data_IF_085582519837
#
_entry.id   IF_085582519837
#
_cell.length_a   1.000
_cell.length_b   1.000
_cell.length_c   1.000
_cell.angle_alpha   90.00
_cell.angle_beta   90.00
_cell.angle_gamma   90.00
#
_symmetry.space_group_name_H-M   'P 1'
#
loop_
_entity.id
_entity.type
_entity.pdbx_description
1 polymer ?
#
# COMPACT_ATOMS: atom_id res chain seq x y z
N UNK A 1 -5.58 -18.27 0.54
CA UNK A 1 -6.91 -17.89 -0.28
C UNK A 1 -6.15 -16.54 -0.46
N UNK A 2 -5.33 -16.02 -1.22
CA UNK A 2 -5.05 -14.38 -0.96
C UNK A 2 -4.67 -14.46 -2.85
N UNK A 3 -5.20 -13.85 -3.98
CA UNK A 3 -5.51 -13.52 -5.05
C UNK A 3 -5.66 -12.29 -5.02
N UNK A 4 -3.88 -11.47 -4.83
CA UNK A 4 -4.04 -10.02 -5.46
C UNK A 4 -3.58 -10.24 -7.17
N UNK A 5 -4.75 -10.04 -7.78
CA UNK A 5 -4.44 -10.18 -8.99
C UNK A 5 -5.27 -9.03 -9.54
N UNK A 6 -4.34 -7.75 -9.79
CA UNK A 6 -4.18 -6.06 -10.45
C UNK A 6 -3.32 -6.00 -11.20
N UNK A 7 -2.91 -6.77 -12.07
CA UNK A 7 -2.37 -5.93 -13.27
C UNK A 7 -2.83 -6.27 -14.91
N UNK A 8 -3.97 -5.59 -15.55
CA UNK A 8 -4.58 -6.14 -16.47
C UNK A 8 -4.58 -4.94 -17.28
N UNK A 9 -3.40 -4.36 -17.04
CA UNK A 9 -2.96 -3.36 -18.74
C UNK A 9 -2.27 -4.52 -19.67
N UNK A 10 -2.38 -2.93 -21.21
CA UNK A 10 -1.61 -4.02 -22.31
C UNK A 10 -0.58 -3.15 -22.07
N UNK A 11 0.64 -3.99 -22.09
CA UNK A 11 1.81 -3.12 -22.55
C UNK A 11 2.21 -2.81 -23.89
N UNK A 12 2.92 -2.32 -24.48
CA UNK A 12 3.41 -2.00 -26.31
C UNK A 12 4.50 -2.04 -26.25
N UNK A 13 5.32 -2.78 -26.64
CA UNK A 13 7.20 -2.22 -26.84
C UNK A 13 6.98 -2.45 -28.44
N UNK A 14 7.32 -1.17 -28.97
CA UNK A 14 7.95 -0.64 -30.40
C UNK A 14 9.18 -0.84 -30.56
N UNK A 15 9.55 -1.53 -31.67
CA UNK A 15 10.36 -1.45 -32.23
C UNK A 15 10.88 -0.47 -33.55
N UNK A 16 12.39 0.02 -33.44
CA UNK A 16 12.73 1.24 -34.75
C UNK A 16 12.00 0.93 -36.00
N UNK A 17 11.13 1.68 -36.70
CA UNK A 17 10.98 1.61 -38.13
C UNK A 17 12.04 1.99 -39.26
N UNK A 18 12.33 1.11 -39.65
CA UNK A 18 13.27 1.40 -41.19
C UNK A 18 12.44 1.71 -42.08
N UNK A 19 12.62 3.03 -42.09
CA UNK A 19 12.27 3.96 -43.46
C UNK A 19 11.93 3.47 -44.73
N UNK A 20 13.06 2.33 -45.26
CA UNK A 20 13.22 1.92 -46.32
C UNK A 20 12.89 0.49 -46.09
N UNK A 21 11.93 -0.15 -47.08
CA UNK A 21 10.97 -1.39 -46.99
C UNK A 21 11.88 -2.26 -48.03
N UNK A 22 13.13 -1.69 -48.84
CA UNK A 22 13.46 -2.38 -49.15
C UNK A 22 14.48 -3.14 -49.10
N UNK A 23 15.53 -2.50 -47.96
CA UNK A 23 16.41 -2.29 -46.67
C UNK A 23 16.36 -3.72 -45.39
N UNK A 24 14.96 -4.04 -45.55
CA UNK A 24 14.21 -4.38 -43.94
C UNK A 24 14.36 -5.95 -44.72
N UNK A 25 15.63 -6.97 -44.26
CA UNK A 25 15.38 -8.49 -44.06
C UNK A 25 14.46 -9.90 -42.98
N UNK A 26 14.30 -8.99 -41.87
CA UNK A 26 13.71 -9.45 -40.66
C UNK A 26 13.35 -8.57 -39.73
N UNK A 27 12.92 -8.92 -38.55
CA UNK A 27 12.28 -8.15 -37.82
C UNK A 27 12.27 -9.56 -36.35
N UNK A 28 13.30 -9.41 -35.73
CA UNK A 28 12.80 -10.86 -34.41
C UNK A 28 12.80 -10.14 -32.95
N UNK A 29 11.92 -10.47 -32.17
CA UNK A 29 11.92 -9.98 -30.77
C UNK A 29 12.96 -11.31 -30.02
N UNK A 30 13.40 -11.46 -29.15
CA UNK A 30 14.19 -11.88 -27.98
C UNK A 30 13.69 -11.48 -26.93
N UNK A 31 13.27 -12.22 -25.67
CA UNK A 31 12.62 -12.14 -24.47
C UNK A 31 13.57 -13.22 -23.59
N UNK A 32 13.89 -12.30 -22.57
CA UNK A 32 14.78 -12.86 -21.39
C UNK A 32 13.89 -12.48 -20.61
N UNK A 33 13.21 -13.41 -19.40
CA UNK A 33 12.55 -13.41 -18.72
C UNK A 33 13.18 -13.42 -17.36
N UNK A 34 13.10 -13.23 -16.36
CA UNK A 34 13.75 -12.77 -14.80
C UNK A 34 13.71 -14.20 -14.05
N UNK A 35 12.75 -14.63 -14.45
CA UNK A 35 12.64 -16.48 -13.93
C UNK A 35 13.12 -17.47 -14.44
N UNK A 36 13.74 -17.33 -15.67
CA UNK A 36 14.16 -18.45 -16.25
C UNK A 36 15.12 -18.11 -16.47
N UNK A 37 15.83 -19.40 -16.65
CA UNK A 37 17.63 -19.53 -16.52
C UNK A 37 17.58 -19.58 -18.38
N UNK A 38 18.79 -18.73 -18.80
CA UNK A 38 18.97 -18.68 -20.04
C UNK A 38 20.16 -19.51 -20.20
N UNK A 39 19.26 -21.02 -20.13
CA UNK A 39 20.11 -22.22 -20.67
C UNK A 39 20.89 -22.10 -22.03
N UNK A 40 21.85 -21.45 -22.14
CA UNK A 40 22.56 -21.32 -23.69
C UNK A 40 23.17 -22.74 -24.25
N UNK A 41 22.20 -23.41 -25.08
CA UNK A 41 22.75 -23.96 -25.96
C UNK A 41 21.00 -24.76 -26.79
N UNK A 42 21.16 -23.83 -27.91
CA UNK A 42 20.44 -24.37 -28.88
C UNK A 42 19.38 -23.58 -29.93
N UNK A 43 19.76 -23.48 -31.31
CA UNK A 43 19.44 -23.04 -32.27
C UNK A 43 17.46 -23.17 -32.81
N UNK A 44 16.88 -22.92 -31.58
CA UNK A 44 15.78 -22.72 -32.15
C UNK A 44 15.18 -21.93 -31.43
N UNK A 45 14.44 -20.55 -31.67
CA UNK A 45 13.32 -19.40 -31.58
C UNK A 45 12.36 -20.40 -30.17
N UNK A 46 13.07 -19.45 -28.82
CA UNK A 46 11.69 -19.61 -27.56
C UNK A 46 11.24 -19.42 -28.31
N UNK A 47 10.20 -20.81 -28.22
CA UNK A 47 8.61 -20.80 -28.66
C UNK A 47 8.12 -19.68 -27.59
N UNK A 48 6.88 -19.09 -28.10
CA UNK A 48 6.26 -18.29 -27.26
C UNK A 48 5.14 -19.00 -26.88
N UNK A 49 5.39 -19.66 -25.82
CA UNK A 49 4.18 -20.57 -25.48
C UNK A 49 3.08 -20.01 -24.69
N UNK A 50 3.86 -18.42 -24.47
CA UNK A 50 2.72 -17.80 -23.39
C UNK A 50 1.94 -16.95 -24.06
N UNK A 51 0.60 -17.34 -24.21
CA UNK A 51 -0.16 -16.86 -25.43
C UNK A 51 -0.71 -15.25 -24.87
N UNK A 52 -0.42 -14.40 -24.07
CA UNK A 52 -0.29 -13.34 -23.80
C UNK A 52 0.56 -11.75 -24.23
N UNK A 53 1.91 -12.63 -24.40
CA UNK A 53 2.62 -12.29 -25.81
C UNK A 53 2.28 -12.54 -26.86
N UNK A 54 1.64 -11.42 -28.22
CA UNK A 54 1.92 -11.14 -29.20
C UNK A 54 2.23 -10.38 -29.98
N UNK A 55 2.03 -10.20 -30.99
CA UNK A 55 2.25 -9.15 -32.24
C UNK A 55 1.22 -8.19 -32.31
N UNK A 56 1.73 -7.01 -32.40
CA UNK A 56 0.32 -6.31 -32.53
C UNK A 56 -0.06 -6.69 -34.61
N UNK A 57 -1.57 -6.40 -34.27
CA UNK A 57 -2.37 -6.61 -35.55
C UNK A 57 -1.56 -6.54 -37.17
N UNK A 58 -0.64 -5.94 -37.30
CA UNK A 58 0.34 -6.09 -38.79
C UNK A 58 1.27 -5.62 -38.31
N UNK A 59 2.00 -6.74 -38.12
CA UNK A 59 3.67 -6.88 -37.71
C UNK A 59 4.40 -6.36 -38.77
N UNK A 60 4.05 -6.29 -39.90
CA UNK A 60 4.15 -5.59 -41.60
C UNK A 60 4.67 -4.28 -41.56
N UNK A 61 3.93 -3.86 -40.94
CA UNK A 61 3.73 -2.08 -40.82
C UNK A 61 4.40 -1.68 -39.46
N UNK A 62 4.06 -2.59 -38.22
CA UNK A 62 4.54 -2.02 -36.58
C UNK A 62 5.11 -3.69 -36.46
N UNK A 63 6.40 -3.71 -36.34
CA UNK A 63 6.50 -4.75 -35.72
C UNK A 63 6.69 -4.48 -34.22
N UNK A 64 5.65 -4.17 -33.54
CA UNK A 64 5.62 -3.88 -32.14
C UNK A 64 5.29 -4.99 -31.36
N UNK A 65 5.89 -5.48 -30.06
CA UNK A 65 5.26 -6.78 -29.49
C UNK A 65 3.84 -5.94 -28.46
N UNK A 66 3.32 -6.76 -28.32
CA UNK A 66 2.22 -6.54 -27.25
C UNK A 66 2.21 -7.75 -26.23
N UNK A 67 2.06 -7.33 -24.85
CA UNK A 67 1.37 -8.25 -24.14
C UNK A 67 0.22 -7.70 -22.91
N UNK A 68 -0.29 -8.48 -23.09
CA UNK A 68 -2.26 -8.31 -22.72
C UNK A 68 -2.34 -9.76 -22.34
N UNK A 69 -2.71 -9.83 -20.92
CA UNK A 69 -2.76 -8.59 -19.65
C UNK A 69 -1.04 -9.16 -19.17
N UNK A 70 -0.75 -7.42 -18.90
CA UNK A 70 0.62 -8.03 -18.28
C UNK A 70 0.76 -8.49 -16.59
N UNK A 71 1.41 -9.12 -16.84
CA UNK A 71 1.50 -10.00 -15.10
C UNK A 71 3.21 -9.74 -14.86
N UNK A 72 3.21 -10.55 -13.65
CA UNK A 72 4.84 -9.60 -12.75
C UNK A 72 5.81 -10.81 -13.63
N UNK A 73 5.18 -12.34 -13.87
CA UNK A 73 6.54 -12.44 -14.61
C UNK A 73 6.65 -11.93 -15.86
N UNK A 74 6.33 -11.28 -16.26
CA UNK A 74 6.53 -10.41 -17.45
C UNK A 74 7.86 -9.15 -17.37
N UNK A 75 8.51 -9.53 -16.22
CA UNK A 75 9.59 -9.02 -15.70
C UNK A 75 10.64 -9.28 -16.46
N UNK A 76 11.38 -8.57 -17.06
CA UNK A 76 12.53 -8.58 -18.26
C UNK A 76 13.22 -8.26 -19.04
N UNK A 77 14.16 -8.37 -20.24
CA UNK A 77 14.40 -7.63 -21.27
C UNK A 77 14.48 -8.17 -22.32
N UNK A 78 14.27 -7.18 -22.71
CA UNK A 78 12.81 -7.11 -24.53
C UNK A 78 14.23 -6.42 -25.25
N UNK A 79 14.30 -7.38 -26.16
CA UNK A 79 15.53 -7.52 -27.47
C UNK A 79 14.49 -7.39 -28.88
N UNK A 80 14.32 -6.26 -29.64
CA UNK A 80 14.31 -5.93 -30.55
C UNK A 80 16.04 -6.21 -31.51
N UNK A 81 15.77 -6.76 -32.05
CA UNK A 81 16.73 -7.26 -33.32
C UNK A 81 15.93 -6.75 -34.95
N UNK A 82 16.68 -6.27 -35.36
CA UNK A 82 16.20 -5.79 -37.33
C UNK A 82 17.37 -5.50 -37.71
N UNK A 83 16.99 -6.78 -38.65
CA UNK A 83 18.11 -6.95 -39.61
C UNK A 83 17.74 -6.74 -41.08
N UNK A 84 19.40 -5.84 -41.96
CA UNK A 84 19.36 -5.24 -42.66
C UNK A 84 20.23 -5.80 -44.02
N UNK A 85 20.22 -5.47 -45.35
CA UNK A 85 21.50 -5.99 -46.11
C UNK A 85 22.49 -5.07 -45.33
N UNK A 86 22.43 -3.79 -44.52
CA UNK A 86 23.61 -3.10 -44.23
C UNK A 86 23.93 -3.21 -43.19
N UNK A 87 23.17 -4.30 -42.20
CA UNK A 87 24.05 -4.81 -40.70
C UNK A 87 23.10 -4.90 -40.10
N UNK A 88 22.95 -5.36 -38.66
CA UNK A 88 22.25 -5.34 -38.00
C UNK A 88 21.70 -4.41 -36.61
N UNK A 89 20.75 -4.13 -36.55
CA UNK A 89 19.85 -3.17 -35.12
C UNK A 89 19.28 -3.29 -34.31
N UNK A 90 19.54 -3.21 -33.05
CA UNK A 90 19.15 -3.69 -31.88
C UNK A 90 18.39 -2.52 -31.22
N UNK A 91 17.37 -2.99 -30.73
CA UNK A 91 16.53 -1.76 -29.24
C UNK A 91 16.34 -2.72 -28.26
N UNK A 92 16.15 -1.93 -26.95
CA UNK A 92 16.68 -3.22 -25.78
C UNK A 92 15.39 -2.47 -24.73
N UNK A 93 14.73 -2.92 -24.01
CA UNK A 93 13.95 -2.52 -23.04
C UNK A 93 13.73 -3.56 -21.56
N UNK A 94 14.06 -2.67 -20.35
CA UNK A 94 14.15 -3.15 -19.48
C UNK A 94 12.28 -3.12 -18.78
N UNK A 95 11.90 -4.08 -19.26
CA UNK A 95 10.02 -4.41 -18.78
C UNK A 95 10.32 -4.13 -17.36
N UNK A 96 9.57 -3.35 -16.12
CA UNK A 96 9.04 -3.71 -15.07
C UNK A 96 7.64 -3.48 -14.58
N UNK A 97 7.12 -4.52 -14.28
CA UNK A 97 5.26 -4.34 -13.64
C UNK A 97 6.10 -3.91 -12.31
N UNK A 98 4.58 -2.78 -12.04
CA UNK A 98 4.31 -2.24 -10.90
C UNK A 98 2.90 -2.86 -10.64
N UNK A 99 2.80 -3.38 -9.19
CA UNK A 99 1.96 -4.05 -8.46
C UNK A 99 1.61 -2.29 -7.31
N UNK A 100 0.32 -2.47 -7.25
CA UNK A 100 -0.48 -1.51 -6.59
C UNK A 100 -0.68 -1.84 -4.98
N UNK A 101 -0.07 -1.36 -3.66
CA UNK A 101 0.12 -1.96 -3.09
C UNK A 101 -1.81 -1.95 -2.09
N UNK A 102 -2.23 -3.27 -1.16
CA UNK A 102 -3.27 -2.52 -0.52
C UNK A 102 -3.56 -2.35 0.45
N UNK A 103 -4.25 -1.37 0.89
CA UNK A 103 -3.90 -0.26 1.69
C UNK A 103 -4.92 -0.44 3.13
N UNK A 104 -4.60 -0.67 4.19
CA UNK A 104 -5.54 -0.59 5.24
C UNK A 104 -4.81 -0.02 6.63
N UNK A 105 -5.47 0.62 7.42
CA UNK A 105 -5.04 1.70 8.36
C UNK A 105 -6.48 0.73 9.91
N UNK A 106 -5.95 0.88 10.76
CA UNK A 106 -6.79 0.26 12.07
C UNK A 106 -5.75 0.35 13.21
N UNK A 107 -6.94 0.03 14.22
CA UNK A 107 -6.21 0.20 15.63
C UNK A 107 -6.30 -0.72 16.72
N UNK A 108 -4.82 -1.06 16.80
CA UNK A 108 -4.90 -2.27 17.69
C UNK A 108 -5.42 -1.91 19.03
N UNK A 109 -5.69 -2.85 20.09
CA UNK A 109 -6.38 -3.02 21.09
C UNK A 109 -5.46 -2.39 22.27
N UNK A 110 -4.11 -2.16 21.99
CA UNK A 110 -3.40 -1.61 23.00
C UNK A 110 -2.95 -0.19 22.39
N UNK A 111 -3.55 0.29 22.08
CA UNK A 111 -3.65 1.37 21.17
C UNK A 111 -2.87 1.78 20.00
N UNK A 112 -1.83 0.88 19.46
CA UNK A 112 -0.73 1.35 18.64
C UNK A 112 -1.85 1.18 17.32
N UNK A 113 -1.61 2.79 16.27
CA UNK A 113 -2.03 2.31 14.74
C UNK A 113 -1.43 1.83 13.91
N UNK A 114 -1.61 0.53 12.85
CA UNK A 114 -1.30 0.28 12.25
C UNK A 114 -1.85 0.50 10.84
N UNK A 115 -0.62 1.29 9.94
CA UNK A 115 -0.82 1.09 8.61
C UNK A 115 -0.27 0.24 8.05
N UNK A 116 -0.91 -0.03 6.72
CA UNK A 116 -0.20 -1.54 6.20
C UNK A 116 -0.83 -1.74 4.68
N UNK A 117 0.72 -1.42 3.87
CA UNK A 117 0.45 -1.40 2.42
C UNK A 117 0.95 -2.71 2.05
N UNK A 118 0.18 -3.73 1.51
CA UNK A 118 0.61 -4.91 1.27
C UNK A 118 0.24 -5.66 -0.22
N UNK A 119 1.74 -6.34 -0.15
CA UNK A 119 2.35 -6.96 -1.85
C UNK A 119 2.25 -5.77 -2.88
N UNK A 120 3.13 -4.58 -2.48
CA UNK A 120 3.36 -3.76 -3.40
C UNK A 120 4.54 -3.94 -4.28
N UNK A 121 4.60 -3.30 -5.19
CA UNK A 121 5.57 -3.75 -6.09
C UNK A 121 5.98 -2.59 -6.65
N UNK A 122 7.13 -1.45 -6.48
CA UNK A 122 8.00 -1.63 -5.97
C UNK A 122 7.45 -1.44 -4.09
N UNK A 123 8.35 -1.46 -3.06
CA UNK A 123 8.00 -1.43 -1.58
C UNK A 123 7.31 0.33 -1.62
N UNK A 124 6.21 0.06 -1.12
CA UNK A 124 5.47 1.65 -0.67
C UNK A 124 6.49 2.20 0.45
N UNK A 125 6.48 3.78 0.19
CA UNK A 125 6.69 4.41 1.36
C UNK A 125 5.47 4.86 2.32
N UNK A 126 5.64 4.59 3.67
CA UNK A 126 4.69 5.16 4.67
C UNK A 126 5.03 6.37 5.05
N UNK A 127 4.34 7.58 5.36
CA UNK A 127 4.50 8.58 6.31
C UNK A 127 2.58 9.24 6.91
N UNK A 128 3.23 9.71 7.93
CA UNK A 128 1.84 10.07 8.82
C UNK A 128 2.07 11.44 9.45
N UNK A 129 0.66 12.09 9.86
CA UNK A 129 0.47 13.22 9.88
C UNK A 129 -0.90 13.29 11.13
N UNK A 130 -0.48 14.14 12.34
CA UNK A 130 0.81 14.50 12.64
C UNK A 130 1.74 12.98 12.53
N UNK A 131 3.18 13.64 12.65
CA UNK A 131 4.30 12.29 13.12
C UNK A 131 3.69 12.31 14.84
N UNK A 132 4.82 10.59 14.67
CA UNK A 132 4.77 10.25 16.03
C UNK A 132 5.71 9.20 16.34
N UNK A 133 5.31 7.99 17.41
CA UNK A 133 6.72 7.28 17.53
C UNK A 133 6.54 5.86 16.72
N UNK A 134 7.26 6.01 15.78
CA UNK A 134 6.66 4.94 14.47
C UNK A 134 7.87 3.96 14.17
N UNK A 135 7.33 2.78 13.84
CA UNK A 135 8.24 1.70 13.75
C UNK A 135 7.93 1.16 12.24
N UNK A 136 8.82 0.88 11.04
CA UNK A 136 8.02 0.65 10.33
C UNK A 136 9.35 -0.51 9.86
N UNK A 137 8.41 -1.87 9.14
CA UNK A 137 8.87 -3.23 8.86
C UNK A 137 8.45 -3.37 7.60
N UNK A 138 9.22 -3.66 6.84
CA UNK A 138 9.20 -4.48 5.36
C UNK A 138 8.87 -5.85 5.63
N UNK A 139 8.26 -6.81 4.95
CA UNK A 139 8.45 -7.72 4.92
C UNK A 139 8.28 -8.36 3.10
N UNK A 140 9.20 -9.27 2.59
CA UNK A 140 9.67 -9.51 1.15
C UNK A 140 8.52 -10.54 1.43
N UNK A 141 7.88 -10.84 0.65
CA UNK A 141 6.86 -11.98 -0.35
C UNK A 141 6.81 -12.92 -1.01
N UNK A 142 7.74 -12.73 -1.90
CA UNK A 142 8.03 -12.94 -3.32
C UNK A 142 7.90 -12.39 -4.56
N UNK A 143 8.56 -12.72 -5.91
CA UNK A 143 8.20 -12.70 -7.16
C UNK A 143 8.34 -10.38 -6.86
N UNK A 144 9.32 -10.15 -6.32
CA UNK A 144 9.71 -8.64 -5.59
C UNK A 144 8.65 -7.81 -4.83
N UNK A 145 7.59 -8.29 -4.70
CA UNK A 145 6.59 -7.93 -3.56
C UNK A 145 6.55 -7.79 -2.55
N UNK A 146 6.60 -6.78 -1.68
CA UNK A 146 6.77 -6.19 -0.09
C UNK A 146 5.46 -5.91 0.54
N UNK A 147 5.13 -6.24 1.52
CA UNK A 147 4.09 -5.43 2.57
C UNK A 147 5.35 -4.75 2.94
N UNK A 148 4.77 -3.35 3.43
CA UNK A 148 5.22 -2.11 4.45
C UNK A 148 4.21 -2.20 5.39
N UNK A 149 4.90 -2.11 6.57
CA UNK A 149 4.00 -1.93 7.57
C UNK A 149 4.49 -1.30 8.72
N UNK A 150 3.59 0.17 8.99
CA UNK A 150 3.93 1.27 10.14
C UNK A 150 3.32 1.02 10.67
N UNK A 151 3.65 0.95 12.53
CA UNK A 151 2.76 1.20 13.44
C UNK A 151 3.58 1.91 14.42
N UNK A 152 2.48 3.20 14.79
CA UNK A 152 2.86 4.55 15.78
C UNK A 152 1.63 4.43 17.03
N UNK A 153 2.56 5.33 17.81
CA UNK A 153 1.55 5.76 18.85
C UNK A 153 1.79 7.87 19.09
N UNK A 154 1.31 8.14 19.71
CA UNK A 154 0.79 9.32 20.16
C UNK A 154 0.92 9.61 21.72
N UNK A 155 1.30 10.06 22.28
CA UNK A 155 1.69 10.44 23.56
C UNK A 155 0.42 11.55 23.95
N UNK A 156 0.72 12.38 23.16
CA UNK A 156 -0.40 14.00 23.21
C UNK A 156 -1.40 13.52 23.13
N UNK A 157 -2.33 13.54 24.16
CA UNK A 157 -3.78 13.29 23.97
C UNK A 157 -4.30 14.18 23.28
N UNK A 158 -3.47 15.75 22.85
CA UNK A 158 -4.90 16.47 22.26
C UNK A 158 -4.41 15.95 20.50
N UNK A 159 -4.06 14.85 20.18
CA UNK A 159 -4.12 14.28 19.04
C UNK A 159 -5.60 13.26 18.98
N UNK A 160 -6.42 14.17 17.75
CA UNK A 160 -7.59 13.20 17.69
C UNK A 160 -7.68 12.97 16.37
N UNK A 161 -7.07 12.84 15.88
CA UNK A 161 -7.23 12.33 13.97
C UNK A 161 -5.64 12.02 13.29
N UNK A 162 -5.42 11.23 13.16
CA UNK A 162 -4.16 10.33 12.42
C UNK A 162 -4.47 10.15 10.94
N UNK A 163 -3.30 10.66 9.62
CA UNK A 163 -3.50 10.06 8.76
C UNK A 163 -2.33 9.27 8.28
N UNK A 164 -2.73 7.80 7.56
CA UNK A 164 -1.15 7.54 7.17
C UNK A 164 -1.38 7.87 5.41
N UNK A 165 -0.21 8.23 5.13
CA UNK A 165 0.03 8.65 3.75
C UNK A 165 1.15 7.83 3.02
N UNK A 166 0.55 6.77 2.01
CA UNK A 166 1.08 5.80 0.98
C UNK A 166 1.63 6.23 -0.12
N UNK A 167 2.41 6.27 -0.49
CA UNK A 167 3.46 7.16 -1.49
C UNK A 167 3.57 5.84 -2.37
N UNK A 168 3.40 5.38 -3.59
CA UNK A 168 3.34 4.15 -4.58
C UNK A 168 3.60 5.10 -5.79
N UNK A 169 4.11 4.09 -6.48
CA UNK A 169 5.13 4.48 -8.30
C UNK A 169 3.04 4.22 -9.23
N UNK A 170 2.53 3.59 -8.74
CA UNK A 170 1.09 3.08 -9.35
C UNK A 170 0.04 4.51 -8.58
N UNK A 171 0.20 4.84 -7.47
CA UNK A 171 -0.17 6.73 -6.95
C UNK A 171 -0.48 6.71 -5.83
N UNK A 172 -0.56 7.81 -5.37
CA UNK A 172 -0.44 8.11 -3.71
C UNK A 172 -1.81 7.30 -3.38
N UNK A 173 -2.41 7.17 -1.80
CA UNK A 173 -3.27 6.61 -1.14
C UNK A 173 -3.23 7.60 0.40
N UNK A 174 -4.20 7.80 0.81
CA UNK A 174 -4.04 8.55 2.37
C UNK A 174 -5.28 7.65 3.11
N UNK A 175 -5.39 7.30 4.36
CA UNK A 175 -6.12 6.99 5.21
C UNK A 175 -6.12 7.72 6.28
N UNK A 176 -7.73 8.15 7.12
CA UNK A 176 -7.13 8.78 8.31
C UNK A 176 -7.96 7.85 8.96
N UNK A 177 -7.72 8.14 10.45
CA UNK A 177 -8.42 7.40 11.81
C UNK A 177 -8.85 8.52 12.60
N UNK A 178 -9.22 7.91 13.45
CA UNK A 178 -10.09 9.12 14.59
C UNK A 178 -9.68 8.49 15.99
N UNK A 179 -8.80 9.02 16.62
CA UNK A 179 -8.34 8.44 18.14
C UNK A 179 -9.29 8.35 18.98
N UNK A 180 -9.66 7.26 19.47
CA UNK A 180 -10.53 7.50 21.22
C UNK A 180 -10.04 7.73 21.94
N UNK A 181 -10.23 8.91 22.71
CA UNK A 181 -9.71 9.50 24.08
C UNK A 181 -10.35 9.01 24.78
N UNK A 182 -9.54 8.18 25.78
CA UNK A 182 -9.84 7.62 27.02
C UNK A 182 -9.74 8.80 27.78
N UNK A 183 -11.29 9.32 28.04
CA UNK A 183 -11.22 10.47 29.11
C UNK A 183 -10.95 9.78 30.54
N UNK A 184 -9.50 10.00 30.85
CA UNK A 184 -8.94 9.65 31.94
C UNK A 184 -9.39 11.17 32.72
N UNK A 185 -10.44 11.02 33.44
CA UNK A 185 -10.45 11.94 33.93
C UNK A 185 -9.60 12.21 35.02
N UNK A 186 -8.63 13.34 35.75
CA UNK A 186 -7.44 13.74 36.41
C UNK A 186 -8.19 12.78 37.86
N UNK A 187 -7.69 12.00 39.10
CA UNK A 187 -8.14 12.13 39.78
C UNK A 187 -8.10 12.89 40.61
N UNK A 188 -8.43 14.22 40.60
CA UNK A 188 -8.83 15.65 41.26
C UNK A 188 -10.26 15.61 40.91
N UNK A 189 -10.76 15.04 39.18
CA UNK A 189 -11.76 15.39 39.04
C UNK A 189 -12.49 14.51 40.21
N UNK A 190 -12.57 13.26 39.89
CA UNK A 190 -13.04 12.77 40.88
C UNK A 190 -13.39 12.64 42.66
N UNK A 191 -12.02 13.13 42.71
CA UNK A 191 -11.92 13.72 44.29
C UNK A 191 -12.95 15.28 44.51
N UNK A 192 -13.10 16.04 43.77
CA UNK A 192 -14.17 16.89 43.52
C UNK A 192 -15.51 16.68 43.55
N UNK A 193 -15.71 15.92 43.16
CA UNK A 193 -17.08 15.01 42.78
C UNK A 193 -17.51 14.36 44.21
N UNK A 194 -16.90 13.91 45.09
CA UNK A 194 -16.68 13.18 46.16
C UNK A 194 -16.81 13.81 47.06
N UNK A 195 -15.67 15.13 46.92
CA UNK A 195 -15.97 16.00 47.89
C UNK A 195 -17.16 17.23 47.82
N UNK A 196 -18.16 17.11 46.83
CA UNK A 196 -19.72 17.78 46.58
C UNK A 196 -20.20 17.20 46.85
N UNK A 197 -20.54 15.47 47.03
CA UNK A 197 -21.31 15.01 47.24
C UNK A 197 -21.41 14.70 48.85
N UNK A 198 -20.42 14.80 49.62
CA UNK A 198 -19.74 14.46 50.99
C UNK A 198 -20.62 15.37 51.78
N UNK A 199 -20.25 17.02 50.88
CA UNK A 199 -20.67 18.51 51.72
C UNK A 199 -22.19 18.20 51.42
N UNK A 200 -22.73 18.18 50.30
CA UNK A 200 -24.14 17.98 50.30
C UNK A 200 -25.14 17.06 50.83
N UNK A 201 -24.20 15.90 51.61
CA UNK A 201 -24.90 14.97 52.29
C UNK A 201 -24.88 14.91 53.88
N UNK A 202 -23.64 16.30 54.44
CA UNK A 202 -23.34 16.65 55.33
C UNK A 202 -24.70 17.82 55.99
N UNK A 203 -24.76 18.33 54.82
CA UNK A 203 -26.08 19.51 54.96
C UNK A 203 -27.53 19.22 54.92
N UNK A 204 -27.59 17.99 54.38
CA UNK A 204 -29.16 17.39 54.24
C UNK A 204 -28.88 16.63 56.08
N UNK A 205 -27.69 15.98 56.33
CA UNK A 205 -27.91 15.32 57.59
C UNK A 205 -28.47 16.49 58.92
N UNK A 206 -27.95 17.83 58.61
CA UNK A 206 -28.13 18.77 59.57
C UNK A 206 -29.24 19.65 59.42
N UNK A 207 -29.72 19.46 58.21
CA UNK A 207 -31.26 19.60 57.98
C UNK A 207 -32.44 18.35 58.32
N UNK A 208 -32.14 17.39 58.35
CA UNK A 208 -32.75 16.43 59.09
C UNK A 208 -32.92 16.55 60.11
N UNK A 209 -31.54 16.53 61.10
CA UNK A 209 -31.09 17.23 62.59
C UNK A 209 -31.89 18.02 63.10
N UNK A 210 -31.76 19.26 62.61
CA UNK A 210 -32.62 20.23 63.25
C UNK A 210 -34.33 20.49 63.14
N UNK A 211 -35.01 19.46 61.83
CA UNK A 211 -36.61 18.86 61.30
C UNK A 211 -36.61 18.17 63.00
N UNK A 212 -36.00 17.14 63.13
CA UNK A 212 -35.85 15.64 63.91
C UNK A 212 -36.02 16.61 65.88
N UNK A 213 -35.10 17.82 66.16
CA UNK A 213 -34.93 18.30 67.26
C UNK A 213 -36.08 18.97 67.68
N UNK A 214 -36.56 19.85 66.25
CA UNK A 214 -37.87 20.82 66.43
C UNK A 214 -39.07 20.08 66.45
N UNK A 215 -39.47 18.62 66.00
CA UNK A 215 -39.98 17.76 66.51
C UNK A 215 -40.46 17.22 67.67
N UNK A 216 -39.09 17.34 68.34
CA UNK A 216 -39.33 16.74 69.93
C UNK A 216 -39.79 17.89 70.75
N UNK A 217 -39.31 19.21 70.75
CA UNK A 217 -39.61 20.11 71.47
C UNK A 217 -41.34 20.43 71.48
N UNK A 218 -41.56 20.51 69.68
CA UNK A 218 -43.49 20.46 69.86
C UNK A 218 -43.94 19.34 70.79
N UNK A 219 -43.81 18.35 71.02
CA UNK A 219 -44.43 17.28 71.52
C UNK A 219 -44.06 17.25 73.46
N UNK A 220 -43.43 18.38 73.82
CA UNK A 220 -43.20 18.48 74.87
C UNK A 220 -43.70 19.96 75.72
#
# INVERSE_FOLDING_TARGET
>A
RGGAQMSAQMAVLSCPLITQKAVLVTVRWEIILRDKPAYTNETRAINCSDKTISWDSRPDRNPALQIDPVAITHDGYYRCEVVTHHGHFYHGYHLKVLVPPDVTLFQLENGTIVCRAAAGKPAAQISWTPGGDCHTVEEPLGNDTVTVQSSCRWEDHRVSNVSCSVSHLTGNRSLSIELNQVLEFPPSTLLIVLYVKFSLFLVILVIVGFIYFQRIKDCR
#
